data_IF_539629687654
#
_entry.id   IF_539629687654
#
_cell.length_a   1.000
_cell.length_b   1.000
_cell.length_c   1.000
_cell.angle_alpha   90.00
_cell.angle_beta   90.00
_cell.angle_gamma   90.00
#
_symmetry.space_group_name_H-M   'P 1'
#
loop_
_entity.id
_entity.type
_entity.pdbx_description
1 polymer ?
#
# COMPACT_ATOMS: atom_id res chain seq x y z
N UNK A 1 19.09 2.74 15.82
CA UNK A 1 18.80 2.73 13.63
C UNK A 1 19.72 1.57 13.51
N UNK A 2 18.78 1.07 12.12
CA UNK A 2 18.68 -0.04 11.52
C UNK A 2 20.68 -0.16 10.35
N UNK A 3 20.95 -1.28 10.04
CA UNK A 3 22.16 -1.78 9.17
C UNK A 3 22.10 -1.53 7.68
N UNK A 4 22.25 -1.28 7.07
CA UNK A 4 22.40 -0.97 5.35
C UNK A 4 21.87 -2.81 4.78
N UNK A 5 22.43 -3.63 5.56
CA UNK A 5 22.05 -5.03 5.03
C UNK A 5 20.56 -5.29 5.67
N UNK A 6 20.84 -5.45 6.34
CA UNK A 6 19.02 -5.41 7.31
C UNK A 6 18.09 -4.87 6.56
N UNK A 7 18.24 -3.28 6.03
CA UNK A 7 16.96 -2.53 5.04
C UNK A 7 17.04 -3.38 4.24
N UNK A 8 17.84 -3.57 3.23
CA UNK A 8 17.67 -4.30 2.24
C UNK A 8 16.94 -5.36 2.18
N UNK A 9 16.89 -6.02 3.18
CA UNK A 9 16.06 -7.14 3.61
C UNK A 9 14.02 -6.47 2.95
N UNK A 10 14.05 -5.83 4.27
CA UNK A 10 12.56 -5.07 3.87
C UNK A 10 12.61 -4.62 3.23
N UNK A 11 12.87 -3.54 2.32
CA UNK A 11 12.88 -3.52 0.73
C UNK A 11 12.97 -4.31 -0.17
N UNK A 12 13.59 -5.40 -0.08
CA UNK A 12 13.08 -6.65 -0.91
C UNK A 12 11.66 -7.20 -0.71
N UNK A 13 11.50 -7.40 0.81
CA UNK A 13 9.93 -7.61 1.07
C UNK A 13 8.70 -6.88 0.28
N UNK A 14 8.89 -5.20 0.54
CA UNK A 14 8.39 -4.38 -0.12
C UNK A 14 8.51 -4.72 -1.62
N UNK A 15 9.25 -4.61 -2.33
CA UNK A 15 9.17 -4.90 -3.63
C UNK A 15 8.92 -6.11 -4.00
N UNK A 16 8.58 -7.31 -3.60
CA UNK A 16 7.96 -8.38 -3.52
C UNK A 16 6.33 -8.50 -3.74
N UNK A 17 6.08 -7.51 -3.00
CA UNK A 17 4.61 -7.08 -2.53
C UNK A 17 4.10 -6.42 -3.88
N UNK A 18 4.92 -5.14 -3.77
CA UNK A 18 4.38 -4.52 -5.42
C UNK A 18 4.38 -5.31 -6.26
N UNK A 19 5.46 -6.06 -6.55
CA UNK A 19 5.94 -6.73 -8.22
C UNK A 19 5.28 -7.71 -8.50
N UNK A 20 5.08 -8.99 -7.50
CA UNK A 20 4.33 -9.53 -7.46
C UNK A 20 3.26 -10.15 -6.35
N UNK A 21 3.33 -10.42 -5.59
CA UNK A 21 2.06 -10.30 -4.68
C UNK A 21 0.97 -10.00 -4.58
N UNK A 22 0.79 -8.61 -4.67
CA UNK A 22 -0.50 -7.76 -5.03
C UNK A 22 -1.21 -8.08 -6.21
N UNK A 23 -0.75 -8.55 -7.24
CA UNK A 23 -1.09 -8.50 -8.42
C UNK A 23 -1.69 -9.77 -8.60
N UNK A 24 -1.86 -11.09 -7.47
CA UNK A 24 -2.28 -12.14 -8.03
C UNK A 24 -3.81 -12.16 -7.97
N UNK A 25 -4.45 -12.95 -8.47
CA UNK A 25 -5.61 -12.83 -8.43
C UNK A 25 -6.29 -14.10 -7.79
N UNK A 26 -7.34 -13.59 -6.29
CA UNK A 26 -8.03 -14.62 -5.83
C UNK A 26 -9.59 -14.23 -6.29
N UNK A 27 -10.45 -15.30 -6.26
CA UNK A 27 -11.73 -15.75 -6.42
C UNK A 27 -12.28 -14.96 -4.92
N UNK A 28 -12.95 -13.61 -5.28
CA UNK A 28 -13.58 -12.54 -4.01
C UNK A 28 -15.16 -14.01 -3.79
N UNK A 29 -15.11 -14.32 -2.56
CA UNK A 29 -15.96 -15.41 -1.47
C UNK A 29 -17.07 -14.44 -0.97
N UNK A 30 -16.92 -12.95 -1.28
CA UNK A 30 -18.26 -12.03 -0.35
C UNK A 30 -17.33 -11.70 1.06
N UNK A 31 -18.37 -10.81 1.07
CA UNK A 31 -17.91 -10.31 3.01
C UNK A 31 -16.73 -8.34 2.06
N UNK A 32 -16.61 -8.16 3.18
CA UNK A 32 -15.66 -7.19 3.39
C UNK A 32 -14.44 -7.09 4.32
N UNK A 33 -13.38 -6.10 4.26
CA UNK A 33 -12.32 -6.22 4.62
C UNK A 33 -11.24 -6.92 4.84
N UNK A 34 -10.60 -7.71 5.75
CA UNK A 34 -10.22 -9.18 5.85
C UNK A 34 -10.67 -10.14 5.23
N UNK A 35 -11.86 -10.44 4.92
CA UNK A 35 -12.73 -11.56 4.11
C UNK A 35 -12.44 -11.13 2.81
N UNK A 36 -11.61 -10.44 2.25
CA UNK A 36 -11.12 -9.89 1.04
C UNK A 36 -9.90 -10.73 1.05
N UNK A 37 -9.16 -11.81 -0.07
CA UNK A 37 -7.86 -12.43 -0.08
C UNK A 37 -7.04 -11.32 -0.16
N UNK A 38 -6.89 -10.51 -1.15
CA UNK A 38 -6.12 -9.30 -1.32
C UNK A 38 -5.63 -8.65 -0.27
N UNK A 39 -6.95 -8.12 0.78
CA UNK A 39 -6.59 -7.58 2.08
C UNK A 39 -5.75 -8.10 2.93
N UNK A 40 -6.31 -9.44 3.07
CA UNK A 40 -5.31 -10.75 3.79
C UNK A 40 -3.74 -10.61 3.37
N UNK A 41 -3.51 -10.56 1.99
CA UNK A 41 -2.44 -10.14 1.14
C UNK A 41 -1.65 -9.29 1.98
N UNK A 42 -2.21 -8.11 1.55
CA UNK A 42 -1.48 -6.77 2.18
C UNK A 42 -0.81 -6.84 3.59
N UNK A 43 -2.19 -7.25 4.21
CA UNK A 43 -2.36 -6.82 6.02
C UNK A 43 -1.14 -8.12 6.06
N UNK A 44 -0.84 -9.10 5.45
CA UNK A 44 0.50 -10.07 5.76
C UNK A 44 1.85 -9.60 5.47
N UNK A 45 1.94 -9.00 4.21
CA UNK A 45 3.14 -8.46 3.99
C UNK A 45 3.64 -6.97 4.84
N UNK A 46 2.62 -6.36 5.37
CA UNK A 46 2.46 -5.00 6.47
C UNK A 46 2.89 -6.09 7.51
N UNK A 47 2.47 -7.04 8.04
CA UNK A 47 2.60 -6.96 9.11
C UNK A 47 4.03 -7.56 9.77
N UNK A 48 4.61 -8.38 8.25
CA UNK A 48 5.66 -8.81 7.85
C UNK A 48 6.81 -8.05 8.14
N UNK A 49 6.62 -6.89 7.33
CA UNK A 49 7.06 -5.58 7.37
C UNK A 49 7.43 -4.68 8.83
N UNK A 50 6.51 -4.57 9.22
CA UNK A 50 6.09 -4.12 10.55
C UNK A 50 7.62 -4.94 11.63
N UNK A 51 7.37 -5.93 11.86
CA UNK A 51 7.68 -7.14 12.82
C UNK A 51 9.50 -7.07 12.42
N UNK A 52 9.68 -7.35 10.75
CA UNK A 52 10.91 -7.53 10.55
C UNK A 52 11.50 -5.81 11.37
N UNK A 53 11.21 -4.52 11.16
CA UNK A 53 11.55 -3.31 10.98
C UNK A 53 11.42 -2.86 12.30
N UNK A 54 10.89 -3.38 13.59
CA UNK A 54 10.61 -3.77 14.87
C UNK A 54 11.78 -4.59 15.53
N UNK A 55 12.06 -5.60 14.92
CA UNK A 55 13.11 -6.34 14.97
C UNK A 55 14.42 -6.19 14.74
N UNK A 56 14.52 -5.39 13.94
CA UNK A 56 15.55 -4.91 13.69
C UNK A 56 16.04 -3.62 14.38
N UNK A 57 15.29 -2.84 14.73
CA UNK A 57 14.93 -1.59 15.43
C UNK A 57 16.11 -1.39 16.41
N UNK A 58 16.56 -0.58 16.97
CA UNK A 58 17.56 -0.38 18.05
C UNK A 58 17.29 1.31 19.03
N UNK A 59 16.61 1.24 19.98
CA UNK A 59 16.56 2.69 20.52
C UNK A 59 17.53 3.55 20.77
N UNK A 60 17.54 4.66 20.43
CA UNK A 60 15.90 5.40 20.54
C UNK A 60 15.30 5.05 19.70
N UNK A 61 14.19 4.86 19.58
CA UNK A 61 12.90 4.96 18.49
C UNK A 61 12.48 6.22 17.95
N UNK A 62 12.89 6.47 16.65
CA UNK A 62 12.61 7.92 16.22
C UNK A 62 11.22 7.96 15.70
N UNK A 63 10.37 9.29 16.35
CA UNK A 63 9.01 9.60 16.12
C UNK A 63 9.03 10.91 15.64
N UNK A 64 8.27 11.31 14.18
CA UNK A 64 7.92 12.20 13.68
C UNK A 64 6.73 13.01 14.83
N UNK A 65 6.67 14.65 14.11
CA UNK A 65 5.71 15.67 14.93
C UNK A 65 4.19 15.28 13.90
N UNK A 66 4.69 14.25 12.75
CA UNK A 66 3.41 13.63 12.18
C UNK A 66 2.40 12.81 13.11
N UNK A 67 3.47 11.69 13.26
CA UNK A 67 2.96 10.34 14.14
C UNK A 67 2.32 10.90 15.11
N UNK A 68 2.94 12.14 16.17
CA UNK A 68 2.22 12.39 17.48
C UNK A 68 1.19 12.82 17.28
N UNK A 69 0.43 13.32 16.23
CA UNK A 69 -0.87 13.41 16.06
C UNK A 69 -1.73 12.67 15.33
N UNK A 70 -0.98 11.50 14.26
CA UNK A 70 -2.30 10.59 13.79
C UNK A 70 -2.15 9.36 14.70
N UNK A 71 -0.92 8.70 16.33
CA UNK A 71 -1.37 8.27 16.65
C UNK A 71 -2.24 8.06 17.82
N UNK A 72 -2.64 9.31 18.15
CA UNK A 72 -3.76 9.74 19.57
C UNK A 72 -5.35 9.81 18.27
N UNK A 73 -5.71 10.38 17.17
CA UNK A 73 -6.21 10.25 16.21
C UNK A 73 -6.90 8.90 16.27
N UNK A 74 -5.81 8.44 15.81
CA UNK A 74 -6.44 7.02 15.61
C UNK A 74 -7.06 6.23 17.00
N UNK A 75 -6.40 6.32 17.70
CA UNK A 75 -6.63 6.10 19.46
C UNK A 75 -8.07 6.19 19.44
N UNK A 76 -8.31 7.66 19.13
CA UNK A 76 -9.57 8.28 19.18
C UNK A 76 -11.00 7.59 18.13
N UNK A 77 -10.42 6.96 17.38
CA UNK A 77 -11.20 6.35 16.04
C UNK A 77 -11.70 4.46 16.64
N UNK A 78 -10.51 4.17 17.58
CA UNK A 78 -10.59 2.74 18.14
C UNK A 78 -11.82 3.46 19.38
N UNK A 79 -12.15 4.05 19.83
CA UNK A 79 -13.11 4.53 21.00
C UNK A 79 -14.67 3.74 21.18
N UNK A 80 -14.91 3.66 19.83
CA UNK A 80 -16.37 2.89 19.14
C UNK A 80 -16.18 1.60 19.59
N UNK A 81 -15.21 0.98 19.53
CA UNK A 81 -15.14 -0.65 19.97
C UNK A 81 -15.58 -1.00 21.35
N UNK A 82 -15.30 0.07 22.29
CA UNK A 82 -15.68 -0.08 23.95
C UNK A 82 -17.06 -0.45 23.82
N UNK A 83 -17.99 -0.02 22.81
CA UNK A 83 -19.57 0.21 23.06
C UNK A 83 -19.97 -0.52 21.76
N UNK A 84 -19.24 -1.31 20.56
CA UNK A 84 -19.81 -1.63 19.78
C UNK A 84 -20.43 -3.09 20.03
N UNK A 85 -21.67 -3.59 19.60
CA UNK A 85 -21.79 -4.75 19.37
C UNK A 85 -22.35 -5.27 18.26
N UNK A 86 -22.55 -6.83 18.27
CA UNK A 86 -23.07 -7.52 17.23
C UNK A 86 -24.07 -7.36 16.92
N UNK A 87 -24.51 -6.95 14.94
CA UNK A 87 -23.66 -7.48 13.96
C UNK A 87 -22.07 -6.60 14.36
N UNK A 88 -22.41 -5.41 14.28
CA UNK A 88 -21.46 -4.11 13.60
C UNK A 88 -20.02 -4.60 13.95
N UNK A 89 -19.82 -4.81 15.05
CA UNK A 89 -18.56 -5.05 14.88
C UNK A 89 -17.60 -6.28 14.50
N UNK A 90 -18.94 -7.29 13.89
CA UNK A 90 -17.91 -8.12 12.54
C UNK A 90 -17.67 -6.60 10.86
N UNK A 91 -18.18 -5.99 10.79
CA UNK A 91 -17.92 -5.17 10.01
C UNK A 91 -17.14 -4.32 10.17
N UNK A 92 -16.94 -3.39 11.99
CA UNK A 92 -16.10 -2.73 11.97
C UNK A 92 -14.40 -3.00 12.30
N UNK A 93 -14.61 -4.09 12.59
CA UNK A 93 -13.12 -5.08 13.10
C UNK A 93 -12.25 -4.95 11.76
N UNK A 94 -12.25 -5.39 10.51
CA UNK A 94 -11.46 -5.04 9.47
C UNK A 94 -11.10 -4.10 9.53
N UNK A 95 -11.54 -2.75 9.45
CA UNK A 95 -11.32 -1.32 9.25
C UNK A 95 -10.63 -1.16 10.31
N UNK A 96 -10.77 -1.56 11.06
CA UNK A 96 -10.03 -0.72 12.68
C UNK A 96 -8.60 -1.98 12.63
N UNK A 97 -8.74 -2.72 11.92
CA UNK A 97 -7.36 -3.48 11.98
C UNK A 97 -6.86 -2.48 10.91
N UNK A 98 -7.26 -2.25 9.59
CA UNK A 98 -6.38 -1.80 8.65
C UNK A 98 -5.86 -0.41 9.58
N UNK A 99 -6.16 0.56 9.95
CA UNK A 99 -6.15 1.28 10.92
C UNK A 99 -4.62 0.97 11.51
N UNK A 100 -5.30 0.37 12.87
CA UNK A 100 -3.79 0.19 13.43
C UNK A 100 -2.90 -0.71 12.67
N UNK A 101 -2.82 -1.09 11.80
CA UNK A 101 -1.72 -1.62 10.79
C UNK A 101 -1.08 -0.89 9.72
N UNK A 102 -1.98 0.01 9.58
CA UNK A 102 -1.66 1.25 9.02
C UNK A 102 -0.95 2.64 10.04
N UNK A 103 -0.84 2.81 10.95
CA UNK A 103 -0.53 3.20 12.22
C UNK A 103 1.13 2.47 12.13
N UNK A 104 1.02 1.53 12.74
CA UNK A 104 1.90 0.82 13.17
C UNK A 104 3.58 0.67 11.65
N UNK A 105 2.67 0.63 10.81
CA UNK A 105 3.38 0.30 9.45
C UNK A 105 4.36 1.69 9.39
N UNK A 106 3.55 2.73 9.93
CA UNK A 106 4.09 4.27 9.49
C UNK A 106 5.34 4.15 10.56
N UNK A 107 4.88 3.92 11.61
CA UNK A 107 6.18 3.89 12.88
C UNK A 107 6.95 3.07 12.52
N UNK A 108 7.00 2.05 11.73
CA UNK A 108 8.17 0.61 11.30
C UNK A 108 8.72 1.70 10.41
N UNK A 109 7.94 2.61 9.37
CA UNK A 109 8.76 2.71 8.43
C UNK A 109 9.66 3.97 8.73
N UNK A 110 8.99 4.84 10.05
CA UNK A 110 10.18 6.08 10.81
C UNK A 110 12.01 5.21 11.00
N UNK A 111 11.53 3.82 11.68
CA UNK A 111 13.01 3.38 12.36
C UNK A 111 13.81 2.69 11.14
N UNK A 112 13.84 2.78 9.65
CA UNK A 112 14.17 2.80 8.68
C UNK A 112 14.79 4.18 7.88
N UNK A 113 16.25 4.31 8.29
CA UNK A 113 17.13 5.46 7.45
C UNK A 113 17.02 5.35 6.08
N UNK A 114 16.10 5.96 5.38
CA UNK A 114 15.50 6.32 3.82
C UNK A 114 16.72 7.79 3.38
N UNK A 115 17.87 6.99 2.72
CA UNK A 115 18.56 7.58 2.31
C UNK A 115 17.49 8.47 0.89
N UNK A 116 18.33 9.29 0.32
CA UNK A 116 17.61 10.09 -0.84
C UNK A 116 17.29 9.05 -2.00
N UNK A 117 18.36 7.98 -2.11
CA UNK A 117 18.08 7.30 -2.96
C UNK A 117 17.42 6.37 -3.11
N UNK A 118 17.16 5.98 -1.78
CA UNK A 118 16.92 4.44 -0.81
C UNK A 118 14.83 4.55 -1.09
N UNK A 119 14.44 6.31 -0.61
CA UNK A 119 13.33 7.16 -1.11
C UNK A 119 12.94 6.72 -2.39
N UNK A 120 13.66 7.14 -3.07
CA UNK A 120 13.23 7.66 -4.19
C UNK A 120 12.91 5.86 -5.58
N UNK A 121 14.18 4.74 -4.58
CA UNK A 121 13.58 4.15 -4.93
C UNK A 121 11.49 2.93 -4.83
N UNK A 122 12.02 3.17 -3.61
CA UNK A 122 10.52 3.01 -2.84
C UNK A 122 9.36 3.63 -3.79
N UNK A 123 9.32 5.11 -3.94
CA UNK A 123 8.40 5.69 -4.56
C UNK A 123 8.37 5.10 -6.15
N UNK A 124 9.67 4.89 -6.66
CA UNK A 124 9.46 4.25 -8.26
C UNK A 124 8.95 2.43 -7.83
N UNK A 125 8.95 1.64 -6.85
CA UNK A 125 8.46 0.44 -6.79
C UNK A 125 6.94 0.67 -6.62
N UNK A 126 6.39 1.47 -5.85
CA UNK A 126 5.17 1.90 -5.71
C UNK A 126 4.56 2.66 -6.95
N UNK A 127 5.18 3.71 -7.69
CA UNK A 127 4.26 3.95 -8.87
C UNK A 127 4.70 2.35 -10.06
N UNK A 128 5.81 1.64 -9.95
CA UNK A 128 5.80 0.68 -10.79
C UNK A 128 4.16 -0.35 -10.65
N UNK A 129 3.78 -0.68 -8.99
CA UNK A 129 2.68 -1.45 -8.62
C UNK A 129 1.65 -0.68 -9.43
N UNK A 130 1.26 0.50 -9.06
CA UNK A 130 0.21 1.75 -9.91
C UNK A 130 0.30 1.35 -11.21
N UNK A 131 1.30 1.19 -12.21
CA UNK A 131 1.65 1.05 -13.92
C UNK A 131 0.87 -0.66 -13.81
N UNK A 132 1.27 -1.48 -13.07
CA UNK A 132 1.01 -2.92 -13.34
C UNK A 132 -0.42 -3.37 -13.31
N UNK A 133 -1.12 -2.00 -12.08
CA UNK A 133 -2.91 -1.95 -11.68
C UNK A 133 -2.92 -1.43 -13.13
N UNK A 134 -2.59 -0.56 -13.39
CA UNK A 134 -3.43 0.33 -14.63
C UNK A 134 -3.07 -0.21 -15.74
N UNK A 135 -2.34 -1.20 -16.35
CA UNK A 135 -2.47 -2.42 -17.52
C UNK A 135 -3.12 -3.29 -17.15
N UNK A 136 -3.48 -3.38 -15.57
CA UNK A 136 -4.28 -4.55 -16.11
C UNK A 136 -5.90 -3.88 -16.04
N UNK A 137 -6.43 -2.59 -15.50
CA UNK A 137 -7.41 -2.18 -15.56
C UNK A 137 -7.33 -1.70 -17.10
N UNK A 138 -6.57 -1.87 -18.06
CA UNK A 138 -6.56 -1.62 -19.21
C UNK A 138 -7.28 -2.51 -19.90
N UNK A 139 -6.22 -3.70 -19.67
CA UNK A 139 -6.82 -5.44 -20.20
C UNK A 139 -8.44 -5.59 -19.64
N UNK A 140 -8.58 -5.20 -18.65
CA UNK A 140 -10.12 -5.42 -17.87
C UNK A 140 -11.62 -4.71 -19.02
N UNK A 141 -11.40 -3.52 -19.15
CA UNK A 141 -11.55 -2.36 -19.77
C UNK A 141 -12.05 -2.99 -21.15
N UNK A 142 -10.82 -2.90 -22.25
CA UNK A 142 -10.96 -2.88 -23.76
C UNK A 142 -10.47 -4.51 -24.21
N UNK A 143 -9.98 -5.58 -23.55
CA UNK A 143 -9.56 -6.93 -23.58
C UNK A 143 -10.23 -8.08 -23.22
N UNK A 144 -11.25 -7.78 -21.69
CA UNK A 144 -11.47 -9.11 -21.26
C UNK A 144 -12.98 -9.27 -21.44
N UNK A 145 -13.57 -10.35 -22.04
CA UNK A 145 -15.08 -10.86 -22.71
C UNK A 145 -15.30 -11.21 -21.30
N UNK A 146 -17.26 -11.28 -21.32
CA UNK A 146 -17.80 -11.94 -20.24
C UNK A 146 -17.33 -13.42 -20.27
N UNK A 147 -17.15 -14.09 -19.20
CA UNK A 147 -16.41 -15.80 -18.84
C UNK A 147 -14.86 -15.36 -18.82
N UNK A 148 -14.64 -14.56 -18.91
CA UNK A 148 -12.90 -14.76 -18.45
C UNK A 148 -12.30 -15.48 -16.97
N UNK A 149 -11.03 -15.75 -16.90
CA UNK A 149 -10.71 -16.35 -15.97
C UNK A 149 -11.05 -15.86 -14.30
N UNK A 150 -11.34 -14.79 -14.40
CA UNK A 150 -11.16 -13.99 -13.28
C UNK A 150 -12.47 -13.96 -13.10
N UNK A 151 -13.51 -13.71 -13.63
CA UNK A 151 -14.97 -13.63 -13.58
C UNK A 151 -15.47 -12.31 -13.45
N UNK A 152 -14.54 -11.65 -14.27
CA UNK A 152 -14.77 -10.16 -14.68
C UNK A 152 -16.13 -10.55 -15.65
N UNK A 153 -16.75 -9.35 -15.12
CA UNK A 153 -18.14 -8.74 -15.51
C UNK A 153 -18.31 -7.33 -16.49
N UNK A 154 -17.26 -7.39 -17.96
CA UNK A 154 -17.55 -6.24 -18.81
C UNK A 154 -18.52 -5.51 -18.69
N UNK A 155 -19.32 -5.81 -18.46
CA UNK A 155 -20.95 -5.12 -19.48
C UNK A 155 -21.59 -4.58 -17.54
N UNK A 156 -20.81 -5.09 -16.53
CA UNK A 156 -21.73 -4.69 -15.04
C UNK A 156 -20.41 -3.89 -14.82
N UNK A 157 -19.46 -4.37 -14.63
CA UNK A 157 -18.32 -3.78 -13.62
C UNK A 157 -17.22 -2.81 -14.31
N UNK A 158 -17.45 -2.10 -13.91
CA UNK A 158 -15.90 -1.19 -13.99
C UNK A 158 -14.69 -1.58 -13.65
N UNK A 159 -13.73 -1.22 -14.14
CA UNK A 159 -12.24 -1.75 -14.05
C UNK A 159 -12.07 -1.68 -12.77
N UNK A 160 -11.66 -2.35 -11.89
CA UNK A 160 -11.18 -2.22 -10.27
C UNK A 160 -10.16 -3.39 -9.99
N UNK A 161 -8.93 -3.42 -11.42
CA UNK A 161 -7.58 -3.77 -11.63
C UNK A 161 -7.51 -5.55 -10.59
N UNK A 162 -6.78 -5.25 -9.49
CA UNK A 162 -6.99 -6.85 -8.63
C UNK A 162 -7.37 -6.38 -7.44
N UNK A 163 -8.13 -5.38 -7.01
CA UNK A 163 -8.86 -4.91 -5.42
C UNK A 163 -10.20 -5.37 -5.59
N UNK A 164 -10.70 -5.79 -6.92
CA UNK A 164 -12.29 -5.90 -6.61
C UNK A 164 -13.23 -4.79 -6.36
N UNK A 165 -12.75 -3.98 -6.09
CA UNK A 165 -13.43 -2.45 -5.37
C UNK A 165 -12.61 -1.14 -6.58
N UNK A 166 -13.79 -0.41 -7.34
CA UNK A 166 -13.74 0.43 -8.08
C UNK A 166 -12.86 1.83 -7.43
N UNK A 167 -13.40 1.73 -6.15
CA UNK A 167 -12.94 3.18 -5.05
C UNK A 167 -11.50 2.94 -4.86
N UNK A 168 -10.98 1.86 -4.36
CA UNK A 168 -9.47 1.43 -4.18
C UNK A 168 -8.68 1.42 -5.63
N UNK A 169 -9.02 1.26 -6.72
CA UNK A 169 -8.38 1.23 -8.29
C UNK A 169 -8.55 3.07 -8.49
N UNK A 170 -9.39 3.79 -8.00
CA UNK A 170 -9.38 5.15 -8.13
C UNK A 170 -8.45 5.56 -7.79
N UNK A 171 -8.43 5.86 -6.02
CA UNK A 171 -7.36 5.84 -4.98
C UNK A 171 -5.93 5.54 -5.43
N UNK A 172 -5.87 4.54 -5.59
CA UNK A 172 -4.89 3.98 -6.27
C UNK A 172 -3.70 4.39 -7.15
N UNK A 173 -4.69 4.93 -8.69
CA UNK A 173 -4.78 5.49 -9.42
C UNK A 173 -4.31 7.25 -9.50
N UNK A 174 -4.96 7.19 -8.48
CA UNK A 174 -4.78 9.12 -7.75
C UNK A 174 -3.47 8.80 -7.02
N UNK A 175 -2.96 8.06 -6.48
CA UNK A 175 -2.25 8.21 -5.45
C UNK A 175 -0.48 8.16 -6.63
N UNK A 176 -0.91 7.18 -7.55
CA UNK A 176 -0.06 6.71 -8.72
C UNK A 176 0.47 8.12 -9.88
N UNK A 177 -0.38 9.35 -9.42
CA UNK A 177 -0.12 10.16 -10.54
C UNK A 177 0.25 10.87 -9.64
N UNK A 178 -0.03 11.07 -8.45
CA UNK A 178 0.63 12.15 -7.39
C UNK A 178 1.66 11.99 -7.38
N UNK A 179 2.76 10.28 -7.35
CA UNK A 179 3.84 9.93 -7.36
C UNK A 179 4.31 10.38 -8.66
N UNK A 180 4.10 9.94 -9.84
CA UNK A 180 4.42 10.27 -10.90
C UNK A 180 5.08 11.73 -10.90
N UNK A 181 3.83 13.01 -10.53
CA UNK A 181 4.33 14.22 -10.78
C UNK A 181 5.06 14.47 -9.36
N UNK A 182 5.56 14.06 -8.60
CA UNK A 182 6.37 14.14 -7.51
C UNK A 182 8.01 13.77 -8.04
N UNK A 183 8.30 12.38 -8.55
CA UNK A 183 8.98 12.21 -9.29
C UNK A 183 9.67 13.23 -10.48
N UNK A 184 8.96 13.59 -11.22
CA UNK A 184 8.79 14.66 -12.06
C UNK A 184 9.48 15.38 -11.82
N UNK A 185 8.65 16.57 -11.04
CA UNK A 185 9.40 17.64 -10.58
C UNK A 185 10.48 17.63 -9.83
N UNK A 186 11.04 16.40 -9.06
CA UNK A 186 11.98 16.45 -8.40
C UNK A 186 13.54 15.80 -8.98
N UNK A 187 13.44 16.04 -10.24
CA UNK A 187 14.52 15.68 -11.31
C UNK A 187 14.63 16.86 -11.66
N UNK A 188 16.06 17.13 -10.84
CA UNK A 188 17.25 18.48 -10.97
C UNK A 188 17.22 18.44 -12.42
N UNK A 189 16.81 19.74 -13.01
CA UNK A 189 17.16 20.39 -14.32
C UNK A 189 18.38 19.83 -15.02
N UNK A 190 18.35 19.44 -16.22
CA UNK A 190 19.27 19.47 -16.81
C UNK A 190 20.48 20.22 -17.11
N UNK A 191 21.27 20.58 -16.70
CA UNK A 191 21.45 22.27 -16.94
C UNK A 191 22.57 21.77 -18.20
N UNK A 192 21.54 21.89 -19.48
CA UNK A 192 21.99 21.92 -20.41
C UNK A 192 22.91 23.22 -20.32
N UNK A 193 24.60 22.59 -20.00
CA UNK A 193 25.51 23.76 -20.80
C UNK A 193 25.85 23.84 -22.30
N UNK A 194 25.08 24.58 -22.66
CA UNK A 194 25.38 24.97 -24.03
C UNK A 194 26.58 25.78 -23.74
N UNK A 195 27.68 25.28 -23.95
CA UNK A 195 29.04 26.01 -24.89
C UNK A 195 28.81 26.56 -26.05
N UNK A 196 28.79 27.16 -26.68
CA UNK A 196 28.77 27.51 -28.37
C UNK A 196 29.31 29.24 -28.32
#
# INVERSE_FOLDING_TARGET
MISNNKTAGLFGLAACYCLIAMHIYWPNRGGSGFYLPWNLVGGLFIALFILGAMLLSRPPLAVSGFFNRLAPGALILLLPLLWTKNPWLGEALPRLLGLTLGVAAYFALLQIPLDRLRRRRLLILLLAATVIEALLGLVQYGLLEPGNAMGYNPLKNRPYGIFQQWNLMASFMATGLALALYLLSNRRPLHRACNG
#
